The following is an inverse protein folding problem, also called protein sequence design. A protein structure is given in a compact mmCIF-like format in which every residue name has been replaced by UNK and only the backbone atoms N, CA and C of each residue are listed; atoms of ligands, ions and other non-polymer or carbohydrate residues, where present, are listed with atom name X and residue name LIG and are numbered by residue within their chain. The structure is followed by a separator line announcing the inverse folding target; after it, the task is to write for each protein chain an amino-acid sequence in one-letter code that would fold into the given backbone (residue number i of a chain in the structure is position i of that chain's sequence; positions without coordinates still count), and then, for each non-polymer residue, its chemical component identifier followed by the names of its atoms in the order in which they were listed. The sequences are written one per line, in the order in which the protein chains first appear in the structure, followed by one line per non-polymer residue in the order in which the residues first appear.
data_IF_877245342743
#
_entry.id   IF_877245342743
#
_cell.length_a   1.000
_cell.length_b   1.000
_cell.length_c   1.000
_cell.angle_alpha   90.00
_cell.angle_beta   90.00
_cell.angle_gamma   90.00
#
_symmetry.space_group_name_H-M   'P 1'
#
loop_
_entity.id
_entity.type
_entity.pdbx_description
1 polymer ?
#
# COMPACT_ATOMS: atom_id res chain seq x y z
N UNK A 1 16.75 -13.26 -7.24
CA UNK A 1 15.88 -13.46 -5.42
C UNK A 1 14.70 -13.68 -6.09
N UNK A 2 14.05 -14.68 -5.73
CA UNK A 2 12.76 -14.98 -5.49
C UNK A 2 12.09 -13.74 -4.48
N UNK A 3 10.55 -13.16 -4.58
CA UNK A 3 10.00 -12.48 -4.28
C UNK A 3 9.20 -13.28 -2.91
N UNK A 4 9.15 -12.39 -2.36
CA UNK A 4 8.27 -12.62 -0.96
C UNK A 4 6.98 -11.66 -0.68
N UNK A 5 5.88 -12.71 -0.83
CA UNK A 5 4.63 -12.13 -0.69
C UNK A 5 4.51 -11.93 0.81
N UNK A 6 4.12 -10.42 1.35
CA UNK A 6 3.56 -10.60 2.42
C UNK A 6 1.74 -9.75 2.29
N UNK A 7 0.83 -10.31 2.85
CA UNK A 7 -0.56 -10.05 3.07
C UNK A 7 -0.55 -9.63 4.33
N UNK A 8 -1.24 -7.98 4.37
CA UNK A 8 -1.78 -7.45 5.44
C UNK A 8 -3.17 -6.93 5.32
N UNK A 9 -4.42 -8.51 6.01
CA UNK A 9 -5.58 -8.16 5.96
C UNK A 9 -5.53 -7.17 6.88
N UNK A 10 -6.88 -6.49 6.17
CA UNK A 10 -7.68 -5.43 6.55
C UNK A 10 -8.45 -5.90 8.06
N UNK A 11 -8.81 -7.46 7.92
CA UNK A 11 -9.66 -7.63 8.66
C UNK A 11 -8.99 -8.61 9.46
N UNK A 12 -8.46 -8.83 10.44
CA UNK A 12 -7.09 -9.89 10.82
C UNK A 12 -7.92 -11.59 11.16
N UNK A 13 -9.51 -11.98 11.21
CA UNK A 13 -10.12 -12.63 11.41
C UNK A 13 -10.39 -13.76 10.03
N UNK A 14 -9.37 -13.03 8.69
CA UNK A 14 -9.35 -13.86 7.78
C UNK A 14 -7.92 -14.43 7.68
N UNK A 15 -6.91 -14.25 8.45
CA UNK A 15 -5.59 -14.66 8.19
C UNK A 15 -5.85 -16.39 8.36
N UNK A 16 -6.84 -16.89 8.76
CA UNK A 16 -6.92 -18.38 8.72
C UNK A 16 -7.35 -18.89 7.07
N UNK A 17 -8.22 -18.26 7.32
CA UNK A 17 -9.04 -18.72 5.34
C UNK A 17 -7.84 -18.23 4.16
N UNK A 18 -6.42 -17.53 4.58
CA UNK A 18 -5.98 -17.02 3.47
C UNK A 18 -4.50 -17.71 3.60
N UNK A 19 -4.37 -18.38 4.82
CA UNK A 19 -3.46 -19.49 5.31
C UNK A 19 -4.07 -20.72 4.68
N UNK A 20 -5.32 -20.95 4.55
CA UNK A 20 -6.11 -22.36 3.77
C UNK A 20 -6.09 -22.63 2.07
N UNK A 21 -6.16 -21.37 2.06
CA UNK A 21 -5.85 -20.41 0.37
C UNK A 21 -4.47 -20.62 -0.28
N UNK A 22 -3.74 -20.50 0.54
CA UNK A 22 -2.66 -20.87 0.33
C UNK A 22 -1.83 -21.94 0.41
N UNK A 23 -2.08 -22.86 1.12
CA UNK A 23 -2.30 -24.26 1.23
C UNK A 23 -3.07 -24.88 -0.14
N UNK A 24 -3.83 -24.56 -0.38
CA UNK A 24 -4.96 -25.04 -1.58
C UNK A 24 -4.20 -24.95 -2.78
N UNK A 25 -3.13 -24.10 -2.66
CA UNK A 25 -2.41 -23.35 -4.17
C UNK A 25 -1.15 -24.02 -3.76
N UNK A 26 -0.55 -25.33 -3.09
CA UNK A 26 0.79 -25.57 -2.72
C UNK A 26 1.80 -23.95 -2.19
N UNK A 27 1.45 -23.30 -1.47
CA UNK A 27 1.75 -22.43 -0.82
C UNK A 27 2.50 -22.27 0.65
N UNK A 28 3.23 -22.38 1.12
CA UNK A 28 4.22 -22.47 2.15
C UNK A 28 3.72 -21.38 3.08
N UNK A 29 2.82 -21.00 3.98
CA UNK A 29 2.40 -20.06 4.52
C UNK A 29 2.82 -19.75 5.61
N UNK A 30 3.00 -18.46 5.95
CA UNK A 30 3.37 -18.28 7.88
C UNK A 30 2.41 -17.30 8.34
N UNK A 31 1.44 -17.30 9.37
CA UNK A 31 1.02 -15.83 9.79
C UNK A 31 1.85 -15.56 11.03
N UNK A 32 1.90 -14.62 10.81
CA UNK A 32 3.08 -13.71 11.49
C UNK A 32 2.78 -12.65 13.08
N UNK A 33 2.65 -12.80 14.06
CA UNK A 33 2.10 -12.08 15.17
C UNK A 33 3.00 -11.14 15.78
N UNK A 34 4.13 -11.24 14.87
CA UNK A 34 5.70 -10.22 15.00
C UNK A 34 6.95 -10.54 14.29
N UNK A 35 7.69 -9.89 14.03
CA UNK A 35 8.83 -9.16 12.97
C UNK A 35 9.75 -10.68 13.62
N UNK A 36 10.33 -10.93 14.74
CA UNK A 36 10.82 -11.71 14.96
C UNK A 36 10.29 -13.47 14.81
N UNK A 37 9.20 -14.03 13.96
CA UNK A 37 8.50 -15.09 13.42
C UNK A 37 9.13 -15.05 12.29
N UNK A 38 9.55 -14.37 11.53
CA UNK A 38 10.41 -14.38 9.80
C UNK A 38 11.41 -15.31 9.83
N UNK A 39 11.30 -16.04 10.73
CA UNK A 39 12.84 -17.26 10.91
C UNK A 39 12.75 -18.18 9.97
N UNK A 40 11.66 -18.42 9.28
CA UNK A 40 11.49 -19.39 8.02
C UNK A 40 10.99 -19.38 7.19
N UNK A 41 11.67 -19.89 5.51
CA UNK A 41 11.19 -19.26 4.41
C UNK A 41 9.93 -19.98 4.33
N UNK A 42 9.36 -19.14 3.77
CA UNK A 42 7.96 -19.17 3.19
C UNK A 42 7.79 -18.86 2.32
N UNK A 43 6.72 -18.72 1.44
CA UNK A 43 6.00 -18.19 -0.16
C UNK A 43 5.26 -17.18 0.29
N UNK A 44 4.47 -17.11 1.43
CA UNK A 44 3.26 -16.22 1.58
C UNK A 44 3.91 -15.61 3.16
N UNK A 45 3.64 -14.70 3.75
CA UNK A 45 3.81 -14.31 5.02
C UNK A 45 2.19 -13.56 5.07
N UNK A 46 1.67 -13.63 6.30
CA UNK A 46 -0.11 -13.30 6.46
C UNK A 46 0.50 -11.92 7.93
N UNK A 47 0.17 -11.14 7.65
CA UNK A 47 0.38 -10.35 9.54
C UNK A 47 -1.07 -10.78 10.42
N UNK A 48 -1.23 -10.69 11.57
CA UNK A 48 -2.22 -11.05 12.05
C UNK A 48 -2.30 -9.98 13.31
N UNK A 49 -1.34 -8.70 12.70
CA UNK A 49 -1.78 -7.32 13.54
C UNK A 49 -2.31 -6.19 13.61
N UNK A 50 -3.03 -5.58 14.25
CA UNK A 50 -3.41 -4.54 14.37
C UNK A 50 -2.32 -3.46 14.09
N UNK A 51 -2.40 -2.59 13.06
CA UNK A 51 -1.41 -1.45 12.72
C UNK A 51 -0.25 -2.07 12.03
N UNK A 52 -0.46 -3.31 11.45
CA UNK A 52 0.57 -4.12 10.72
C UNK A 52 1.29 -3.46 9.81
N UNK A 53 0.54 -2.27 8.91
CA UNK A 53 1.33 -1.66 7.61
C UNK A 53 2.26 -0.72 7.89
N UNK A 54 2.45 -0.18 9.60
CA UNK A 54 3.39 0.95 9.70
C UNK A 54 4.73 0.13 10.19
N UNK A 55 5.09 -1.25 10.44
CA UNK A 55 5.55 -2.19 10.40
C UNK A 55 6.16 -3.02 9.75
N UNK A 56 5.30 -3.31 8.65
CA UNK A 56 5.93 -4.18 7.29
C UNK A 56 5.83 -2.93 5.92
N UNK A 57 5.39 -1.99 5.98
CA UNK A 57 5.28 -1.24 4.43
C UNK A 57 6.80 -0.23 4.49
N UNK A 58 7.98 0.03 5.14
CA UNK A 58 9.22 0.26 5.32
C UNK A 58 9.89 -1.23 4.94
N UNK A 59 9.50 -2.21 4.70
CA UNK A 59 10.59 -3.59 4.30
C UNK A 59 10.36 -3.93 2.91
N UNK A 60 9.06 -2.88 1.99
CA UNK A 60 8.56 -3.26 1.02
C UNK A 60 9.10 -2.32 -0.26
N UNK A 61 9.34 -2.90 -1.24
CA UNK A 61 9.68 -2.46 -2.29
C UNK A 61 8.27 -1.51 -3.18
N UNK A 62 7.08 -2.53 -3.07
CA UNK A 62 5.66 -2.14 -3.62
C UNK A 62 4.84 -2.31 -2.65
N UNK A 63 3.46 -1.97 -2.89
CA UNK A 63 2.45 -2.36 -2.19
C UNK A 63 1.59 -2.46 -3.33
N UNK A 64 0.81 -4.07 -3.29
CA UNK A 64 -0.39 -3.67 -4.47
C UNK A 64 -1.84 -3.88 -3.25
N UNK A 65 -2.19 -2.93 -3.62
CA UNK A 65 -3.73 -2.24 -3.05
C UNK A 65 -5.14 -3.10 -3.45
N UNK A 66 -4.98 -4.05 -2.77
CA UNK A 66 -5.69 -5.51 -2.72
C UNK A 66 -7.28 -4.74 -3.10
N UNK A 67 -7.94 -4.23 -2.62
CA UNK A 67 -9.16 -3.91 -2.76
C UNK A 67 -9.59 -3.04 -4.40
N UNK A 68 -8.67 -2.78 -4.83
CA UNK A 68 -8.94 -2.24 -6.31
C UNK A 68 -9.45 -3.73 -7.16
N UNK A 69 -9.64 -4.87 -6.99
CA UNK A 69 -9.68 -5.76 -7.72
C UNK A 69 -10.97 -6.53 -7.61
N UNK A 70 -11.72 -6.08 -6.50
CA UNK A 70 -13.27 -6.21 -5.86
C UNK A 70 -14.18 -4.68 -5.40
N UNK A 71 -15.05 -5.38 -5.41
CA UNK A 71 -16.32 -4.58 -5.09
C UNK A 71 -15.81 -3.77 -3.71
N UNK A 72 -15.02 -3.80 -2.92
CA UNK A 72 -14.68 -2.50 -2.06
C UNK A 72 -13.80 -1.67 -2.61
N UNK A 73 -13.72 -1.35 -3.95
CA UNK A 73 -13.14 0.15 -4.90
C UNK A 73 -11.96 0.61 -4.16
N UNK A 74 -11.20 -0.01 -3.51
CA UNK A 74 -9.75 0.35 -3.20
C UNK A 74 -9.57 1.04 -2.04
N UNK A 75 -8.46 1.07 -1.29
CA UNK A 75 -7.88 1.67 -0.09
C UNK A 75 -7.05 2.83 -0.34
N UNK A 76 -6.84 3.07 1.12
CA UNK A 76 -5.80 4.87 0.82
C UNK A 76 -4.44 4.22 0.26
N UNK A 77 -4.10 5.01 -0.45
CA UNK A 77 -2.93 4.72 -1.62
C UNK A 77 -2.09 5.69 -0.60
N UNK A 78 -1.97 6.14 0.03
CA UNK A 78 -1.14 7.14 0.60
C UNK A 78 -0.54 6.74 1.77
N UNK A 79 -0.96 5.86 2.25
CA UNK A 79 -0.14 5.05 3.66
C UNK A 79 0.98 4.21 3.11
N UNK A 80 1.14 3.45 1.96
CA UNK A 80 2.66 2.84 1.37
C UNK A 80 3.23 4.18 1.09
N UNK A 81 2.94 4.99 0.28
CA UNK A 81 3.68 6.38 -0.26
C UNK A 81 4.70 6.33 1.38
N UNK A 82 3.67 6.84 2.25
CA UNK A 82 4.57 7.19 3.30
C UNK A 82 5.84 6.56 3.86
N UNK A 83 5.47 5.26 3.47
CA UNK A 83 6.31 4.35 3.63
C UNK A 83 7.90 3.89 2.75
N UNK A 84 7.74 5.04 1.62
CA UNK A 84 8.50 4.78 0.45
C UNK A 84 8.66 3.79 -0.95
N UNK A 85 6.83 2.59 -0.50
CA UNK A 85 6.65 1.96 -1.22
C UNK A 85 6.26 2.07 -2.70
N UNK A 86 6.58 1.70 -3.76
CA UNK A 86 5.71 1.43 -5.24
C UNK A 86 4.28 1.17 -5.09
N UNK A 87 3.50 2.11 -5.69
CA UNK A 87 2.14 2.00 -5.79
C UNK A 87 1.40 1.14 -6.85
N UNK A 88 1.16 -0.05 -6.44
CA UNK A 88 0.24 -0.81 -7.79
C UNK A 88 -1.34 -1.45 -7.51
N UNK A 89 -1.88 -1.09 -8.24
CA UNK A 89 -3.57 -1.16 -8.18
C UNK A 89 -4.22 -1.75 -9.25
N UNK A 90 -5.65 -1.86 -9.02
CA UNK A 90 -6.35 -2.39 -9.95
C UNK A 90 -7.05 -1.45 -10.64
N UNK A 91 -8.38 -1.47 -11.55
CA UNK A 91 -9.20 -0.51 -11.56
C UNK A 91 -10.04 -0.23 -10.85
N UNK A 92 -10.77 -1.03 -9.89
CA UNK A 92 -11.63 -0.38 -8.84
C UNK A 92 -11.19 0.49 -7.95
N UNK A 93 -10.88 1.55 -8.12
CA UNK A 93 -10.71 2.88 -7.35
C UNK A 93 -11.47 3.74 -6.77
N UNK A 94 -12.81 3.28 -6.69
CA UNK A 94 -13.96 4.11 -6.52
C UNK A 94 -14.00 5.17 -4.88
N UNK A 95 -13.31 4.91 -4.05
CA UNK A 95 -13.19 5.07 -3.01
C UNK A 95 -11.87 6.61 -3.16
N UNK A 96 -11.05 6.23 -3.88
CA UNK A 96 -10.20 7.05 -3.79
C UNK A 96 -9.94 7.37 -5.39
N UNK A 97 -10.98 7.91 -6.00
CA UNK A 97 -10.89 8.02 -7.03
C UNK A 97 -10.13 9.15 -8.03
N UNK A 98 -10.04 10.24 -7.40
CA UNK A 98 -9.20 11.26 -7.45
C UNK A 98 -7.84 11.09 -7.23
N UNK A 99 -7.61 10.04 -6.18
CA UNK A 99 -5.97 10.33 -5.95
C UNK A 99 -5.19 9.40 -6.68
N UNK A 100 -5.58 8.51 -6.85
CA UNK A 100 -5.83 7.51 -8.13
C UNK A 100 -5.40 7.97 -9.67
N UNK A 101 -6.21 8.29 -9.69
CA UNK A 101 -6.07 9.74 -11.01
C UNK A 101 -5.16 10.44 -11.13
N UNK A 102 -4.15 10.93 -9.81
CA UNK A 102 -3.67 12.09 -9.73
C UNK A 102 -2.41 10.94 -9.62
N UNK A 103 -2.31 10.26 -9.04
CA UNK A 103 -0.95 9.07 -9.06
C UNK A 103 -1.31 8.27 -10.31
N UNK A 104 -1.45 8.74 -11.11
CA UNK A 104 -1.53 7.64 -12.68
C UNK A 104 -0.90 8.65 -13.37
N UNK A 105 -1.44 9.87 -13.58
CA UNK A 105 -1.21 11.34 -14.15
C UNK A 105 0.43 11.54 -13.63
N UNK A 106 0.59 11.59 -12.72
CA UNK A 106 2.38 12.01 -12.13
C UNK A 106 2.95 10.65 -11.97
N UNK A 107 2.65 9.70 -12.90
CA UNK A 107 3.64 8.29 -12.67
C UNK A 107 4.20 7.65 -11.04
N UNK A 108 2.90 7.77 -10.51
CA UNK A 108 3.28 7.74 -9.22
C UNK A 108 2.30 6.62 -8.65
N UNK A 109 1.90 5.65 -9.71
CA UNK A 109 1.36 4.12 -9.49
C UNK A 109 1.06 3.97 -10.79
N UNK A 110 1.07 2.18 -10.60
CA UNK A 110 0.69 1.41 -12.08
C UNK A 110 -0.68 0.76 -11.47
N UNK A 111 -1.25 1.05 -12.79
CA UNK A 111 -2.66 -0.25 -12.80
C UNK A 111 -2.19 -1.16 -13.22
N UNK A 112 -2.56 -2.67 -12.95
CA UNK A 112 -2.23 -3.84 -13.18
C UNK A 112 -3.94 -4.41 -13.60
N UNK A 113 -3.80 -4.96 -15.15
CA UNK A 113 -5.31 -5.57 -15.05
C UNK A 113 -5.27 -6.92 -15.23
N UNK A 114 -3.95 -7.35 -15.86
CA UNK A 114 -3.74 -8.58 -15.59
C UNK A 114 -2.76 -9.63 -14.52
N UNK A 115 -2.55 -10.62 -14.26
CA UNK A 115 -1.75 -11.30 -13.06
C UNK A 115 -0.45 -11.57 -14.30
N UNK A 116 -0.18 -11.74 -15.55
CA UNK A 116 0.40 -11.91 -16.23
C UNK A 116 2.03 -10.74 -15.90
N UNK A 117 0.85 -9.77 -16.33
CA UNK A 117 1.67 -8.65 -16.35
C UNK A 117 2.01 -8.12 -15.12
N UNK A 118 1.55 -7.91 -13.73
CA UNK A 118 1.97 -8.35 -12.06
C UNK A 118 3.16 -8.99 -11.94
N UNK A 119 3.46 -10.33 -12.84
CA UNK A 119 4.80 -11.00 -12.63
C UNK A 119 6.11 -10.76 -13.02
N UNK A 120 5.82 -9.95 -14.26
CA UNK A 120 6.42 -9.01 -14.69
C UNK A 120 6.89 -7.96 -14.23
N UNK A 121 6.23 -7.10 -14.12
CA UNK A 121 6.67 -6.04 -13.21
C UNK A 121 7.39 -6.33 -12.04
N UNK A 122 7.49 -7.22 -11.47
CA UNK A 122 7.74 -7.75 -9.59
C UNK A 122 8.79 -7.96 -9.87
N UNK A 123 9.44 -8.65 -10.58
CA UNK A 123 10.85 -9.33 -11.14
C UNK A 123 11.58 -8.28 -11.63
N UNK A 124 11.26 -7.67 -13.16
CA UNK A 124 12.16 -7.29 -14.07
C UNK A 124 11.88 -4.98 -13.85
N UNK A 125 11.03 -4.67 -13.22
CA UNK A 125 10.77 -3.37 -13.04
C UNK A 125 11.80 -2.86 -11.92
N UNK A 126 12.48 -1.62 -11.99
CA UNK A 126 12.91 -0.77 -11.21
C UNK A 126 11.65 0.38 -10.72
N UNK A 127 11.78 0.11 -9.56
CA UNK A 127 10.35 1.31 -9.16
C UNK A 127 11.36 2.45 -8.60
N UNK A 128 12.26 3.09 -8.51
CA UNK A 128 12.63 3.97 -8.23
C UNK A 128 11.83 5.27 -8.59
N UNK A 129 11.56 5.59 -9.39
CA UNK A 129 11.32 6.73 -10.39
C UNK A 129 9.86 6.94 -9.79
N UNK A 130 9.37 6.00 -9.76
CA UNK A 130 7.77 6.04 -9.43
C UNK A 130 7.68 6.75 -7.90
N UNK A 131 8.76 5.48 -7.01
CA UNK A 131 8.64 6.05 -5.62
C UNK A 131 9.02 7.50 -5.30
N UNK A 132 9.95 8.27 -6.39
CA UNK A 132 10.45 9.71 -6.67
C UNK A 132 9.34 10.51 -6.74
N UNK A 133 8.40 10.21 -7.99
CA UNK A 133 7.24 10.89 -7.77
C UNK A 133 6.52 11.27 -6.87
N UNK A 134 5.81 9.63 -6.20
CA UNK A 134 4.84 9.52 -5.41
C UNK A 134 5.16 10.42 -4.07
N UNK A 135 6.69 10.24 -3.36
CA UNK A 135 7.26 10.70 -2.68
C UNK A 135 6.94 12.32 -2.60
N UNK A 136 7.53 12.92 -3.90
CA UNK A 136 7.37 14.59 -4.16
C UNK A 136 6.33 14.88 -4.38
N UNK A 137 5.22 13.76 -4.97
CA UNK A 137 3.68 14.26 -4.90
C UNK A 137 2.91 14.66 -2.95
N UNK A 138 3.37 13.47 -2.36
CA UNK A 138 2.97 13.12 -1.30
C UNK A 138 3.61 14.72 -0.58
N UNK A 139 4.75 15.16 -0.56
CA UNK A 139 5.40 16.02 -0.04
C UNK A 139 4.38 17.60 -0.39
N UNK A 140 4.00 18.07 -1.35
CA UNK A 140 3.31 18.77 -2.17
C UNK A 140 2.00 19.19 -1.54
N UNK A 141 1.31 17.97 -1.31
CA UNK A 141 0.16 17.57 -0.62
C UNK A 141 0.43 17.62 0.92
N UNK A 142 0.75 17.76 1.71
CA UNK A 142 1.57 17.19 3.21
C UNK A 142 1.74 19.22 3.14
N UNK A 143 2.76 19.91 2.18
CA UNK A 143 2.52 21.60 2.38
C UNK A 143 1.51 22.27 2.41
N UNK A 144 0.74 21.64 1.28
CA UNK A 144 -1.12 22.52 1.19
C UNK A 144 -1.61 22.36 2.52
N UNK A 145 -1.40 21.06 3.51
CA UNK A 145 -2.19 21.46 4.21
C UNK A 145 -1.93 22.02 5.49
N UNK A 146 -0.60 22.21 5.77
CA UNK A 146 0.60 22.86 6.27
C UNK A 146 -0.01 24.49 6.07
N UNK A 147 -0.04 25.01 4.81
CA UNK A 147 -0.38 26.08 4.36
C UNK A 147 -1.97 26.54 5.04
N UNK A 148 -3.08 25.75 4.74
CA UNK A 148 -4.53 25.82 5.00
C UNK A 148 -4.41 25.73 6.80
N UNK A 149 -3.47 24.65 7.26
CA UNK A 149 -3.67 24.90 9.17
C UNK A 149 -3.33 25.94 9.20
N UNK A 150 -1.91 27.04 8.63
CA UNK A 150 -1.87 28.11 9.56
C UNK A 150 -2.76 29.69 8.94
N UNK A 151 -3.41 29.45 7.60
CA UNK A 151 -5.02 30.55 7.31
C UNK A 151 -6.03 30.33 8.56
N UNK A 152 -6.26 28.75 8.71
CA UNK A 152 -7.10 29.00 9.81
C UNK A 152 -6.86 29.23 11.30
N UNK A 153 -5.50 28.87 11.36
CA UNK A 153 -4.83 29.41 13.00
C UNK A 153 -4.81 31.15 12.64
N UNK A 154 -4.90 31.89 11.80
CA UNK A 154 -4.74 33.19 11.55
C UNK A 154 -5.73 33.81 11.67
N UNK A 155 -6.88 33.15 11.14
CA UNK A 155 -8.55 33.60 11.24
C UNK A 155 -9.07 33.73 12.52
N UNK A 156 -8.98 32.34 13.35
CA UNK A 156 -9.31 32.26 14.44
C UNK A 156 -8.57 33.25 15.62
N UNK A 157 -7.45 34.00 15.38
CA UNK A 157 -6.27 34.75 16.28
C UNK A 157 -6.81 35.77 15.60
N UNK A 158 -7.08 36.09 14.65
CA UNK A 158 -7.82 37.42 14.25
C UNK A 158 -9.06 37.78 14.83
N UNK A 159 -10.02 37.12 15.41
CA UNK A 159 -11.26 37.81 15.92
C UNK A 159 -11.03 38.00 17.29
N UNK A 160 -11.49 39.22 17.57
CA UNK A 160 -11.52 40.25 18.75
C UNK A 160 -12.63 39.30 19.82
N UNK A 161 -12.13 38.92 21.09
CA UNK A 161 -13.42 38.68 22.02
C UNK A 161 -14.40 40.02 22.12
#
# INVERSE_FOLDING_TARGET
MRPILLIIPRHIERTETIRDQCTKADLKCTILSELSEVSSISDVYVSNQIGAPAVWLPLTNFALIGGTYCNVNGHNPWEPIQFGAAILHGSKTANFAEDFKELLASESSTEILETDEMAKLITQTNFDQQIKNASSLLQKKMSAVKDLSNDILLLVSSKPI
#
